data_IF_169055050026
#
_entry.id   IF_169055050026
#
_cell.length_a   1.000
_cell.length_b   1.000
_cell.length_c   1.000
_cell.angle_alpha   90.00
_cell.angle_beta   90.00
_cell.angle_gamma   90.00
#
_symmetry.space_group_name_H-M   'P 1'
#
loop_
_entity.id
_entity.type
_entity.pdbx_description
1 polymer ?
#
# COMPACT_ATOMS: atom_id res chain seq x y z
N UNK A 1 -21.75 -8.66 -6.09
CA UNK A 1 -20.90 -8.57 -4.52
C UNK A 1 -20.64 -7.50 -4.05
N UNK A 2 -20.56 -6.87 -2.73
CA UNK A 2 -20.40 -5.55 -2.16
C UNK A 2 -18.47 -5.24 -1.16
N UNK A 3 -17.90 -4.86 -1.40
CA UNK A 3 -16.72 -5.09 -0.35
C UNK A 3 -16.75 -5.13 0.93
N UNK A 4 -18.46 -4.63 1.72
CA UNK A 4 -18.96 -5.10 3.10
C UNK A 4 -19.10 -6.38 3.42
N UNK A 5 -18.95 -7.35 2.02
CA UNK A 5 -19.22 -9.18 2.43
C UNK A 5 -17.65 -9.35 2.62
N UNK A 6 -16.99 -8.93 2.12
CA UNK A 6 -15.63 -9.47 2.69
C UNK A 6 -14.80 -10.13 4.09
N UNK A 7 -14.53 -11.27 4.18
CA UNK A 7 -14.06 -11.03 5.49
C UNK A 7 -12.59 -10.30 5.75
N UNK A 8 -11.78 -10.89 6.74
CA UNK A 8 -10.42 -10.75 6.74
C UNK A 8 -9.73 -11.56 5.68
N UNK A 9 -9.55 -12.61 5.55
CA UNK A 9 -8.66 -13.81 5.08
C UNK A 9 -9.00 -12.93 3.31
N UNK A 10 -10.47 -12.55 2.88
CA UNK A 10 -10.63 -12.42 1.67
C UNK A 10 -10.10 -10.72 1.17
N UNK A 11 -9.91 -10.64 2.31
CA UNK A 11 -8.97 -8.37 2.02
C UNK A 11 -7.76 -8.72 1.91
N UNK A 12 -7.06 -9.83 2.68
CA UNK A 12 -6.14 -10.24 2.64
C UNK A 12 -5.38 -10.82 1.39
N UNK A 13 -6.40 -11.40 0.37
CA UNK A 13 -6.27 -12.57 -0.54
C UNK A 13 -5.87 -11.29 -1.34
N UNK A 14 -6.79 -10.68 -1.69
CA UNK A 14 -6.54 -9.26 -2.65
C UNK A 14 -5.85 -8.22 -2.23
N UNK A 15 -5.52 -7.98 -1.28
CA UNK A 15 -5.00 -6.52 -0.89
C UNK A 15 -3.25 -7.39 -0.67
N UNK A 16 -2.89 -8.38 0.00
CA UNK A 16 -1.40 -8.63 -0.02
C UNK A 16 -0.61 -9.07 -1.28
N UNK A 17 -0.71 -9.62 -2.50
CA UNK A 17 0.00 -8.69 -3.49
C UNK A 17 0.01 -8.25 -4.29
N UNK A 18 -0.47 -6.95 -3.63
CA UNK A 18 -0.87 -5.35 -4.22
C UNK A 18 0.23 -5.02 -3.28
N UNK A 19 0.42 -4.83 -1.83
CA UNK A 19 1.30 -4.47 -1.20
C UNK A 19 2.42 -4.58 -1.05
N UNK A 20 2.50 -6.06 -1.59
CA UNK A 20 4.31 -6.75 -2.15
C UNK A 20 4.69 -6.04 -3.20
N UNK A 21 4.11 -5.83 -3.77
CA UNK A 21 4.19 -5.24 -5.18
C UNK A 21 4.98 -3.75 -4.30
N UNK A 22 3.51 -3.21 -3.67
CA UNK A 22 4.23 -2.02 -3.82
C UNK A 22 5.59 -1.31 -3.03
N UNK A 23 5.35 -2.31 -1.78
CA UNK A 23 6.87 -2.20 -1.03
C UNK A 23 8.24 -3.01 -2.02
N UNK A 24 8.12 -3.96 -2.40
CA UNK A 24 8.98 -4.26 -3.49
C UNK A 24 9.63 -3.35 -3.98
N UNK A 25 8.79 -2.33 -4.75
CA UNK A 25 8.80 -1.37 -5.24
C UNK A 25 9.28 0.09 -4.62
N UNK A 26 9.34 -0.05 -3.31
CA UNK A 26 9.91 0.78 -2.42
C UNK A 26 11.37 0.52 -2.41
N UNK A 27 11.61 -0.96 -1.61
CA UNK A 27 12.72 -1.05 -1.37
C UNK A 27 13.88 -1.45 -2.49
N UNK A 28 13.06 -1.22 -4.13
CA UNK A 28 14.17 -1.62 -5.14
C UNK A 28 13.77 0.01 -5.99
N UNK A 29 13.59 1.13 -5.24
CA UNK A 29 13.47 2.16 -6.38
C UNK A 29 12.56 2.07 -7.69
N UNK A 30 11.65 0.73 -7.56
CA UNK A 30 10.99 0.50 -8.71
C UNK A 30 9.67 1.22 -8.83
N UNK A 31 9.89 2.18 -9.57
CA UNK A 31 8.44 3.20 -9.49
C UNK A 31 7.49 2.62 -10.37
N UNK A 32 7.86 1.74 -11.64
CA UNK A 32 6.55 1.01 -12.07
C UNK A 32 6.24 -0.59 -11.35
N UNK A 33 6.93 -1.01 -10.74
CA UNK A 33 6.56 -2.05 -9.63
C UNK A 33 5.61 -1.49 -8.38
N UNK A 34 6.08 -0.69 -8.13
CA UNK A 34 5.27 0.27 -6.76
C UNK A 34 4.01 0.47 -7.32
N UNK A 35 3.87 1.02 -8.22
CA UNK A 35 2.59 1.79 -8.90
C UNK A 35 1.60 0.66 -9.62
N UNK A 36 2.47 -0.72 -9.95
CA UNK A 36 1.71 -1.70 -10.68
C UNK A 36 0.08 -1.51 -10.58
N UNK A 37 -0.53 -1.47 -9.18
CA UNK A 37 -1.79 -1.74 -9.03
C UNK A 37 -2.63 -0.42 -8.50
N UNK A 38 -1.96 0.70 -8.51
CA UNK A 38 -2.65 2.19 -8.49
C UNK A 38 -3.08 2.56 -9.27
N UNK A 39 -4.51 3.05 -9.03
CA UNK A 39 -5.47 3.56 -9.91
C UNK A 39 -5.02 4.49 -11.06
N UNK A 40 -5.45 5.15 -11.99
CA UNK A 40 -4.52 6.46 -12.78
C UNK A 40 -4.69 7.32 -11.43
N UNK A 41 -5.30 7.45 -10.66
CA UNK A 41 -5.81 9.05 -10.51
C UNK A 41 -4.79 8.97 -9.44
N UNK A 42 -4.18 7.58 -8.47
CA UNK A 42 -3.17 7.95 -7.77
C UNK A 42 -2.11 7.97 -8.59
N UNK A 43 -2.01 6.99 -9.65
CA UNK A 43 -0.71 7.14 -10.25
C UNK A 43 -0.07 8.95 -10.49
N UNK A 44 -1.24 9.60 -11.08
CA UNK A 44 -0.96 11.18 -11.71
C UNK A 44 -0.89 11.47 -10.33
N UNK A 45 -0.93 11.31 -9.02
CA UNK A 45 -0.63 12.23 -8.00
C UNK A 45 0.85 12.12 -7.58
N UNK A 46 1.86 10.92 -8.02
CA UNK A 46 3.00 10.49 -7.82
C UNK A 46 4.17 10.83 -8.95
N UNK A 47 4.96 11.60 -9.37
CA UNK A 47 5.90 11.43 -10.55
C UNK A 47 7.00 10.61 -10.02
N UNK A 48 7.51 9.57 -11.28
CA UNK A 48 8.80 9.43 -10.30
C UNK A 48 10.20 9.85 -9.75
N UNK A 49 10.32 11.15 -9.99
CA UNK A 49 11.11 11.89 -9.36
C UNK A 49 10.93 11.92 -7.96
N UNK A 50 9.75 12.28 -7.49
CA UNK A 50 9.25 12.37 -6.36
C UNK A 50 9.00 11.05 -5.53
N UNK A 51 8.94 9.87 -5.99
CA UNK A 51 8.69 8.68 -5.97
C UNK A 51 9.85 8.43 -5.03
N UNK A 52 11.24 8.87 -6.10
CA UNK A 52 12.80 8.13 -5.59
C UNK A 52 13.03 9.09 -4.62
N UNK A 53 12.51 10.43 -4.33
CA UNK A 53 13.28 11.19 -3.36
C UNK A 53 12.68 10.98 -2.09
N UNK A 54 11.07 9.97 -1.91
CA UNK A 54 10.53 9.64 -0.82
C UNK A 54 11.43 8.59 -0.34
N UNK A 55 11.53 7.41 -1.46
CA UNK A 55 12.48 6.64 -0.86
C UNK A 55 13.92 6.42 -0.41
N UNK A 56 14.70 7.74 -1.07
CA UNK A 56 15.61 8.30 -0.69
C UNK A 56 15.79 8.76 0.94
N UNK A 57 14.53 9.22 1.26
CA UNK A 57 13.76 10.23 2.79
C UNK A 57 13.68 8.81 3.10
N UNK A 58 12.99 7.49 2.98
CA UNK A 58 12.93 6.92 4.09
C UNK A 58 13.73 5.75 4.31
N UNK A 59 14.54 5.52 3.03
CA UNK A 59 16.03 4.56 3.85
C UNK A 59 16.82 5.33 4.30
N UNK A 60 16.91 6.40 4.72
CA UNK A 60 18.17 7.26 5.43
C UNK A 60 17.30 7.37 6.93
N UNK A 61 15.68 7.44 7.14
CA UNK A 61 15.00 7.71 8.34
C UNK A 61 14.56 6.43 8.76
N UNK A 62 14.30 5.32 7.86
CA UNK A 62 13.38 3.82 8.64
C UNK A 62 14.51 3.01 8.26
N UNK A 63 14.93 2.77 7.09
CA UNK A 63 16.09 1.45 6.46
C UNK A 63 14.98 0.73 5.28
N UNK A 64 15.25 -0.20 5.19
CA UNK A 64 14.39 -1.32 4.29
C UNK A 64 13.39 -1.56 5.14
N UNK A 65 12.27 -2.07 3.93
CA UNK A 65 10.86 -2.37 4.74
C UNK A 65 11.04 -3.70 4.94
N UNK A 66 10.31 -4.52 6.14
CA UNK A 66 10.32 -5.65 6.28
C UNK A 66 8.75 -6.18 6.25
N UNK A 67 8.43 -6.81 7.56
CA UNK A 67 7.40 -7.66 7.31
C UNK A 67 5.94 -6.30 7.80
N UNK A 68 4.47 -6.83 7.90
CA UNK A 68 4.00 -6.51 8.15
C UNK A 68 2.69 -7.18 9.05
N UNK A 69 2.04 -6.08 9.56
CA UNK A 69 0.89 -6.80 10.52
C UNK A 69 -0.72 -6.12 10.31
N UNK A 70 -1.29 -6.82 10.17
CA UNK A 70 -2.33 -6.15 9.63
C UNK A 70 -3.09 -5.79 11.21
N UNK A 71 -3.50 -4.47 11.32
CA UNK A 71 -4.04 -3.58 12.30
C UNK A 71 -5.81 -3.97 12.31
N UNK A 72 -6.03 -3.23 11.49
CA UNK A 72 -7.89 -3.23 10.93
C UNK A 72 -8.58 -3.03 9.91
N UNK A 73 -9.40 -3.40 9.41
CA UNK A 73 -9.91 -3.21 7.90
C UNK A 73 -11.72 -2.17 7.98
N UNK A 74 -11.26 -1.26 6.95
CA UNK A 74 -12.56 -0.60 7.20
C UNK A 74 -13.36 -1.16 6.16
N UNK A 75 -14.47 -1.48 5.90
CA UNK A 75 -15.33 -1.72 4.47
C UNK A 75 -16.34 -0.70 4.01
N UNK A 76 -16.17 -0.40 3.19
CA UNK A 76 -17.22 0.52 1.67
C UNK A 76 -17.85 -0.59 1.03
N UNK A 77 -19.23 -0.07 0.51
CA UNK A 77 -19.71 -0.83 -0.61
C UNK A 77 -18.66 -1.32 -1.78
N UNK A 78 -18.20 -0.39 -2.60
CA UNK A 78 -17.03 -0.58 -3.27
C UNK A 78 -15.44 -0.48 -2.85
N UNK A 79 -15.51 -0.26 -1.73
CA UNK A 79 -13.70 -0.32 -1.81
C UNK A 79 -13.36 -0.78 -0.11
N UNK A 80 -12.66 -1.09 -0.03
CA UNK A 80 -11.99 -1.38 2.06
C UNK A 80 -10.72 -0.32 2.16
N UNK A 81 -10.89 -0.04 3.08
CA UNK A 81 -9.04 0.84 3.48
C UNK A 81 -8.49 -0.48 3.78
N UNK A 82 -7.22 -0.78 4.23
CA UNK A 82 -6.42 -1.67 5.09
C UNK A 82 -5.64 -0.91 6.11
N UNK A 83 -5.32 -0.95 7.33
CA UNK A 83 -4.50 -0.08 8.16
C UNK A 83 -3.59 -1.54 8.86
N UNK A 84 -1.95 -1.34 8.37
CA UNK A 84 -1.26 -2.12 8.60
C UNK A 84 0.20 -1.29 9.53
N UNK A 85 0.31 -1.98 10.42
CA UNK A 85 1.81 -1.79 10.66
C UNK A 85 3.02 -2.20 9.55
N UNK A 86 3.82 -1.53 9.30
CA UNK A 86 5.28 -2.52 8.54
C UNK A 86 5.97 -1.61 9.45
N UNK A 87 6.81 -2.56 9.32
CA UNK A 87 8.63 -3.26 10.14
C UNK A 87 9.58 -2.56 8.67
N UNK A 88 10.13 -1.57 9.88
CA UNK A 88 11.78 -1.25 8.59
C UNK A 88 12.67 -1.27 9.98
N UNK A 89 14.00 -1.75 9.15
CA UNK A 89 14.72 -2.28 10.02
C UNK A 89 15.81 -1.71 10.64
N UNK A 90 15.48 -0.45 10.65
CA UNK A 90 16.16 0.44 11.41
C UNK A 90 15.17 2.00 12.13
N UNK A 91 13.57 1.97 11.87
CA UNK A 91 12.71 2.99 12.52
C UNK A 91 12.82 2.44 13.88
N UNK A 92 12.88 3.75 14.16
CA UNK A 92 12.23 4.03 15.54
C UNK A 92 10.86 4.03 16.26
N UNK A 93 10.45 3.45 16.78
CA UNK A 93 8.66 3.26 16.65
C UNK A 93 8.28 2.50 15.76
N UNK A 94 6.72 2.97 15.69
CA UNK A 94 5.92 2.11 14.61
C UNK A 94 5.66 3.09 13.26
N UNK A 95 5.63 1.94 12.04
CA UNK A 95 5.70 2.72 11.59
C UNK A 95 3.58 2.29 10.59
N UNK A 96 2.93 3.24 10.55
CA UNK A 96 1.62 3.15 10.21
C UNK A 96 1.51 3.03 8.64
N UNK A 97 0.53 2.11 7.93
CA UNK A 97 0.86 2.08 6.59
C UNK A 97 -0.71 2.26 6.47
N UNK A 98 -1.17 2.31 5.52
CA UNK A 98 -2.10 2.29 4.58
C UNK A 98 -2.82 2.31 3.52
N UNK A 99 -3.91 1.91 2.68
CA UNK A 99 -3.89 1.49 1.30
C UNK A 99 -5.70 1.22 1.24
N UNK A 100 -6.15 2.20 0.76
CA UNK A 100 -7.57 1.92 0.13
C UNK A 100 -7.75 1.26 -1.19
N UNK A 101 -8.48 0.60 -1.30
CA UNK A 101 -8.31 -0.61 -2.58
C UNK A 101 -10.01 -0.62 -3.09
N UNK A 102 -9.99 -0.29 -4.31
CA UNK A 102 -11.56 0.21 -4.61
C UNK A 102 -11.48 -0.89 -5.70
N UNK A 103 -12.89 -1.06 -6.13
CA UNK A 103 -13.60 -2.26 -6.87
C UNK A 103 -14.09 -1.07 -7.75
N UNK A 104 -13.81 -1.06 -9.04
CA UNK A 104 -13.76 -0.68 -10.10
C UNK A 104 -13.80 -1.06 -11.58
N UNK A 105 -15.18 -1.74 -12.17
CA UNK A 105 -15.15 -1.87 -13.80
C UNK A 105 -14.72 -3.54 -12.99
N UNK A 106 -15.15 -4.10 -11.97
CA UNK A 106 -14.98 -5.69 -11.80
C UNK A 106 -13.53 -6.35 -11.14
N UNK A 107 -12.33 -5.08 -11.38
CA UNK A 107 -11.42 -4.95 -11.15
C UNK A 107 -10.70 -3.99 -9.62
N UNK A 108 -9.75 -4.84 -8.54
CA UNK A 108 -9.61 -4.21 -7.59
C UNK A 108 -7.77 -2.89 -8.19
N UNK A 109 -8.11 -1.67 -7.70
CA UNK A 109 -6.86 -1.06 -7.83
C UNK A 109 -6.70 -0.47 -6.43
N UNK A 110 -5.17 0.16 -6.27
CA UNK A 110 -4.42 0.72 -4.80
C UNK A 110 -4.80 2.11 -5.51
N UNK A 111 -6.13 2.72 -4.92
CA UNK A 111 -6.83 4.50 -4.61
C UNK A 111 -6.07 5.25 -4.13
N UNK A 112 -5.63 4.68 -3.43
CA UNK A 112 -4.80 5.99 -2.06
C UNK A 112 -3.79 4.57 -1.34
N UNK A 113 -2.90 5.39 -0.35
CA UNK A 113 -1.28 5.01 -0.25
C UNK A 113 -1.00 5.84 0.74
N UNK A 114 -0.55 5.02 2.01
CA UNK A 114 0.14 6.29 3.05
C UNK A 114 1.19 5.93 3.61
N UNK A 115 2.38 5.81 3.86
CA UNK A 115 2.73 5.48 4.93
C UNK A 115 3.47 6.26 5.92
N UNK A 116 3.13 6.45 7.18
CA UNK A 116 3.55 7.68 8.22
C UNK A 116 4.65 7.04 9.50
#
# INVERSE_FOLDING_TARGET
>A
MTCLELDDDEVRRIADPMMDDAMAGVARRDYALHCRHFSVALKGTLSPEAFLGACDRREAEWGSPGRRELVCVFRKPKSFTIVWEQGFDRADGQVLALATIALKGGRYFVDHFLLH
#
